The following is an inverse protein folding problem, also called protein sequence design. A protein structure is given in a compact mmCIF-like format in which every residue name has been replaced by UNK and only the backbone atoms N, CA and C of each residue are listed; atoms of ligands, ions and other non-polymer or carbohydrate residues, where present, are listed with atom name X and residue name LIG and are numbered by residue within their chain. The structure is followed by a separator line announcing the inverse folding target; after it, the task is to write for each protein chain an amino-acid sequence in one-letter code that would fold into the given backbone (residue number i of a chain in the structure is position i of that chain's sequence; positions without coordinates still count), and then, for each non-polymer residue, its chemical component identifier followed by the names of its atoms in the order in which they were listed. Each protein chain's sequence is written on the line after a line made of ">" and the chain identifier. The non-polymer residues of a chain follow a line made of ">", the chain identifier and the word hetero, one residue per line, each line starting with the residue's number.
data_IF_565369731067
#
_entry.id   IF_565369731067
#
_cell.length_a   1.000
_cell.length_b   1.000
_cell.length_c   1.000
_cell.angle_alpha   90.00
_cell.angle_beta   90.00
_cell.angle_gamma   90.00
#
_symmetry.space_group_name_H-M   'P 1'
#
loop_
_entity.id
_entity.type
_entity.pdbx_description
1 polymer ?
#
# COMPACT_ATOMS: atom_id res chain seq x y z
N UNK A 1 17.95 -23.95 -17.83
CA UNK A 1 18.93 -22.78 -16.96
C UNK A 1 18.23 -21.72 -17.78
N UNK A 2 17.27 -21.00 -17.64
CA UNK A 2 16.54 -20.30 -16.38
C UNK A 2 15.58 -19.94 -17.01
N UNK A 3 14.12 -20.01 -16.48
CA UNK A 3 13.47 -19.76 -16.67
C UNK A 3 13.61 -18.13 -15.85
N UNK A 4 14.20 -17.47 -16.36
CA UNK A 4 14.01 -16.33 -15.27
C UNK A 4 12.46 -15.21 -15.38
N UNK A 5 12.08 -15.47 -13.85
CA UNK A 5 10.61 -15.10 -13.48
C UNK A 5 11.05 -13.44 -13.68
N UNK A 6 11.10 -12.95 -14.73
CA UNK A 6 11.54 -11.50 -15.11
C UNK A 6 10.29 -10.69 -15.30
N UNK A 7 9.38 -9.76 -14.73
CA UNK A 7 8.82 -8.71 -15.02
C UNK A 7 7.12 -8.84 -14.39
N UNK A 8 6.99 -9.81 -13.69
CA UNK A 8 5.59 -9.80 -12.60
C UNK A 8 6.13 -8.27 -11.80
N UNK A 9 6.23 -7.20 -12.10
CA UNK A 9 6.30 -6.33 -11.51
C UNK A 9 5.00 -5.83 -11.16
N UNK A 10 4.82 -6.13 -9.85
CA UNK A 10 3.66 -6.12 -9.17
C UNK A 10 3.22 -4.72 -8.86
N UNK A 11 2.60 -4.23 -10.28
CA UNK A 11 1.98 -2.95 -10.06
C UNK A 11 1.03 -2.48 -9.52
N UNK A 12 1.10 -1.46 -8.33
CA UNK A 12 -0.52 -1.54 -7.58
C UNK A 12 -1.10 -0.48 -8.58
N UNK A 13 -2.71 -1.35 -9.02
CA UNK A 13 -3.59 -0.77 -9.49
C UNK A 13 -4.28 -0.14 -8.86
N UNK A 14 -4.34 -0.01 -7.48
CA UNK A 14 -5.68 0.57 -6.69
C UNK A 14 -5.09 0.36 -5.30
N UNK A 15 -5.83 1.80 -4.98
CA UNK A 15 -5.48 1.35 -3.41
C UNK A 15 -5.86 0.18 -2.90
N UNK A 16 -6.75 -0.34 -3.21
CA UNK A 16 -7.36 -1.97 -2.49
C UNK A 16 -5.91 -3.03 -2.28
N UNK A 17 -5.71 -2.82 -3.87
CA UNK A 17 -4.46 -3.58 -4.22
C UNK A 17 -2.86 -3.34 -3.55
N UNK A 18 -2.60 -2.12 -3.31
CA UNK A 18 -2.10 -2.01 -2.24
C UNK A 18 -2.37 -2.56 -0.81
N UNK A 19 -3.05 -2.39 -0.21
CA UNK A 19 -3.24 -2.69 1.20
C UNK A 19 -3.47 -4.37 1.01
N UNK A 20 -4.13 -4.59 0.38
CA UNK A 20 -4.24 -6.39 0.53
C UNK A 20 -2.45 -6.53 0.60
N UNK A 21 -1.73 -5.73 -0.11
CA UNK A 21 0.04 -6.46 -0.01
C UNK A 21 0.54 -5.96 1.40
N UNK A 22 0.08 -5.03 1.81
CA UNK A 22 0.72 -4.19 2.65
C UNK A 22 -0.72 -3.64 3.83
N UNK A 23 -0.83 -4.09 4.70
CA UNK A 23 -2.46 -4.55 5.50
C UNK A 23 -1.91 -3.02 6.50
N UNK A 24 -2.07 -2.33 5.90
CA UNK A 24 -2.46 -0.45 7.15
C UNK A 24 -2.89 0.14 7.45
N UNK A 25 -3.29 0.78 8.36
CA UNK A 25 -4.41 2.24 8.67
C UNK A 25 -4.41 3.17 7.79
N UNK A 26 -5.68 3.47 7.14
CA UNK A 26 -5.70 5.13 6.11
C UNK A 26 -4.96 5.94 6.66
N UNK A 27 -4.63 6.39 8.30
CA UNK A 27 -3.94 7.02 8.91
C UNK A 27 -2.78 7.14 8.50
N UNK A 28 -1.99 6.01 8.70
CA UNK A 28 -0.59 5.42 8.38
C UNK A 28 -0.02 5.83 6.83
N UNK A 29 -1.07 5.15 6.01
CA UNK A 29 -0.88 5.65 4.27
C UNK A 29 -1.22 6.81 3.94
N UNK A 30 -1.90 7.51 4.71
CA UNK A 30 -2.03 8.95 4.56
C UNK A 30 -0.58 9.61 5.06
N UNK A 31 -0.03 9.23 6.10
CA UNK A 31 1.44 10.16 6.34
C UNK A 31 2.36 9.47 5.62
N UNK A 32 2.31 8.56 5.01
CA UNK A 32 3.48 7.78 4.09
C UNK A 32 3.47 8.62 2.48
N UNK A 33 2.10 8.76 2.41
CA UNK A 33 1.94 9.64 1.20
C UNK A 33 1.75 11.30 1.19
N UNK A 34 1.93 11.88 2.55
CA UNK A 34 2.02 12.98 2.51
C UNK A 34 0.77 13.53 1.91
N UNK A 35 -0.17 12.91 2.73
CA UNK A 35 -2.06 13.34 1.61
C UNK A 35 -2.74 13.52 3.64
N UNK A 36 -4.25 14.03 3.31
CA UNK A 36 -4.74 13.64 4.22
C UNK A 36 -5.62 12.06 4.48
N UNK A 37 -5.73 11.64 5.64
CA UNK A 37 -6.83 10.42 5.87
C UNK A 37 -8.21 10.81 4.92
N UNK A 38 -8.22 11.89 5.20
CA UNK A 38 -9.97 11.96 4.01
C UNK A 38 -10.07 11.73 2.60
N UNK A 39 -8.64 11.98 2.40
CA UNK A 39 -7.95 11.56 0.77
C UNK A 39 -7.88 10.00 0.39
N UNK A 40 -7.35 9.59 1.38
CA UNK A 40 -7.64 7.71 1.48
C UNK A 40 -8.63 7.10 1.50
N UNK A 41 -9.79 8.07 2.36
CA UNK A 41 -11.36 7.31 2.47
C UNK A 41 -12.09 7.75 1.77
N UNK A 42 -11.38 8.83 0.65
CA UNK A 42 -12.37 8.85 -0.42
C UNK A 42 -12.04 8.26 -1.56
N UNK A 43 -10.44 7.70 -1.79
CA UNK A 43 -10.06 6.58 -2.82
C UNK A 43 -10.20 5.26 -2.41
N UNK A 44 -10.74 4.83 -0.91
CA UNK A 44 -10.89 3.62 -0.70
C UNK A 44 -12.58 3.29 -1.15
N UNK A 45 -13.44 4.41 -0.36
CA UNK A 45 -15.03 4.53 -0.59
C UNK A 45 -15.16 4.62 -2.35
N UNK A 46 -14.32 4.70 -3.37
CA UNK A 46 -14.26 5.30 -4.66
C UNK A 46 -15.28 6.35 -4.91
N UNK A 47 -15.57 7.41 -3.83
CA UNK A 47 -16.12 8.38 -4.34
C UNK A 47 -14.95 9.47 -4.84
N UNK A 48 -13.59 9.21 -4.73
CA UNK A 48 -12.56 10.04 -5.55
C UNK A 48 -11.51 9.00 -6.47
N UNK A 49 -11.69 9.12 -7.69
CA UNK A 49 -10.49 8.47 -8.60
C UNK A 49 -8.93 8.59 -7.65
N UNK A 50 -8.18 7.67 -8.43
CA UNK A 50 -6.46 7.99 -7.96
C UNK A 50 -5.39 8.68 -8.80
N UNK A 51 -5.22 9.25 -8.78
CA UNK A 51 -4.42 10.27 -9.86
C UNK A 51 -3.24 9.14 -10.47
N UNK A 52 -3.13 9.34 -11.56
CA UNK A 52 -2.09 8.74 -12.30
C UNK A 52 -0.77 8.85 -11.29
N UNK A 53 -0.27 10.25 -10.46
CA UNK A 53 0.66 10.76 -9.80
C UNK A 53 0.51 9.88 -8.60
N UNK A 54 -0.57 9.56 -7.97
CA UNK A 54 -0.88 9.06 -6.62
C UNK A 54 -0.45 7.46 -6.81
N UNK A 55 -0.79 7.11 -8.38
CA UNK A 55 -0.65 5.60 -8.20
C UNK A 55 1.00 5.19 -8.55
N UNK A 56 1.92 6.22 -9.39
CA UNK A 56 3.15 5.96 -9.31
C UNK A 56 3.51 6.15 -7.86
N UNK A 57 3.09 7.08 -6.85
CA UNK A 57 3.68 7.47 -5.79
C UNK A 57 3.40 5.47 -4.87
N UNK A 58 2.04 5.17 -4.89
CA UNK A 58 1.78 4.14 -4.21
C UNK A 58 2.68 2.40 -5.11
N UNK A 59 3.37 2.80 -6.02
CA UNK A 59 4.07 1.59 -6.53
C UNK A 59 5.56 2.04 -5.94
N UNK A 60 6.14 3.60 -5.84
CA UNK A 60 7.32 3.53 -4.91
C UNK A 60 7.47 3.15 -3.25
N UNK A 61 6.44 3.39 -2.94
CA UNK A 61 6.23 3.04 -1.56
C UNK A 61 6.10 1.51 -1.66
N UNK A 62 5.22 0.66 -2.43
CA UNK A 62 5.48 -0.93 -2.41
C UNK A 62 6.54 -1.29 -2.66
N UNK A 63 7.35 -0.43 -3.81
CA UNK A 63 8.73 -1.18 -4.40
C UNK A 63 9.38 -0.69 -2.41
N UNK A 64 9.60 0.41 -2.31
CA UNK A 64 10.24 0.26 -0.95
C UNK A 64 9.96 -0.53 0.17
N UNK A 65 8.77 -0.72 0.36
CA UNK A 65 8.42 -1.71 1.86
C UNK A 65 8.29 -2.92 1.25
N UNK A 66 8.44 -3.63 -0.09
CA UNK A 66 9.20 -5.07 0.08
C UNK A 66 10.42 -5.20 0.12
N UNK A 67 11.56 -4.15 -0.46
CA UNK A 67 12.89 -4.08 0.05
C UNK A 67 13.19 -3.72 1.36
N UNK A 68 12.13 -3.46 1.97
CA UNK A 68 12.34 -3.61 3.54
C UNK A 68 11.21 -3.29 4.66
N UNK A 69 11.22 -4.79 4.49
CA UNK A 69 10.39 -5.76 5.29
C UNK A 69 10.24 -5.52 6.95
N UNK A 70 11.30 -5.03 7.37
CA UNK A 70 11.20 -4.91 9.11
C UNK A 70 10.57 -3.28 9.01
N UNK A 71 10.47 -2.51 8.15
CA UNK A 71 10.01 -1.06 8.29
C UNK A 71 8.47 -1.29 7.89
N UNK A 72 8.09 -2.38 7.13
CA UNK A 72 6.75 -2.66 6.73
C UNK A 72 5.84 -3.09 8.28
N UNK A 73 6.80 -3.89 8.78
CA UNK A 73 5.86 -4.78 10.02
C UNK A 73 5.53 -3.59 10.95
N UNK A 74 6.75 -2.31 11.20
CA UNK A 74 6.69 -1.01 11.95
C UNK A 74 4.66 -0.73 11.51
N UNK A 75 4.80 -0.73 10.26
CA UNK A 75 3.68 0.13 9.64
C UNK A 75 1.77 -1.11 9.67
N UNK A 76 2.86 -2.78 9.79
CA UNK A 76 1.49 -3.06 9.67
C UNK A 76 0.45 -3.09 11.01
N UNK A 77 -1.05 -3.34 10.11
CA UNK A 77 -1.85 -3.50 11.54
C UNK A 77 -1.42 -5.09 12.30
N UNK A 78 -0.73 -4.83 13.10
CA UNK A 78 -0.70 -6.34 14.29
C UNK A 78 -2.05 -6.27 14.51
N UNK A 79 -2.81 -7.09 14.01
CA UNK A 79 -4.01 -7.50 14.43
C UNK A 79 -3.99 -8.59 15.59
N UNK A 80 -3.90 -8.24 16.30
CA UNK A 80 -4.20 -8.63 18.18
C UNK A 80 -5.22 -8.57 17.78
N UNK A 81 -6.13 -9.20 17.06
CA UNK A 81 -7.17 -10.02 17.89
C UNK A 81 -6.81 -11.12 18.38
N UNK A 82 -6.62 -10.72 19.71
CA UNK A 82 -6.69 -11.66 20.95
C UNK A 82 -8.17 -12.32 20.77
N UNK A 83 -8.51 -13.60 20.72
CA UNK A 83 -8.89 -14.63 21.07
C UNK A 83 -10.36 -14.54 22.19
N UNK A 84 -11.22 -13.77 21.55
CA UNK A 84 -13.02 -13.93 22.55
C UNK A 84 -13.03 -15.15 22.48
#
# INVERSE_FOLDING_TARGET
>A
MNAIDSDRKLEIKSLHDFLNKHPMYQRQLALLLGVTTSAVEKWSNGDRRLTQRTINDLNRLHYFLDQNPEIRESYIKTTQCAVC
#
